data_IF_518020480558
#
_entry.id   IF_518020480558
#
_cell.length_a   1.000
_cell.length_b   1.000
_cell.length_c   1.000
_cell.angle_alpha   90.00
_cell.angle_beta   90.00
_cell.angle_gamma   90.00
#
_symmetry.space_group_name_H-M   'P 1'
#
loop_
_entity.id
_entity.type
_entity.pdbx_description
1 polymer ?
#
# COMPACT_ATOMS: atom_id res chain seq x y z
N UNK A 1 20.34 -45.57 24.28
CA UNK A 1 19.44 -45.06 24.05
C UNK A 1 19.40 -43.68 24.33
N UNK A 2 19.95 -43.36 25.78
CA UNK A 2 20.32 -41.87 26.42
C UNK A 2 20.31 -40.89 24.78
N UNK A 3 21.75 -40.94 24.04
CA UNK A 3 22.10 -40.17 23.21
C UNK A 3 21.14 -39.61 22.24
N UNK A 4 20.12 -40.74 22.06
CA UNK A 4 18.92 -40.47 20.63
C UNK A 4 17.84 -39.55 21.58
N UNK A 5 17.58 -39.70 22.90
CA UNK A 5 16.76 -38.85 23.87
C UNK A 5 17.15 -37.64 23.97
N UNK A 6 18.60 -37.16 23.99
CA UNK A 6 19.07 -35.94 24.09
C UNK A 6 19.23 -35.29 22.82
N UNK A 7 19.39 -36.14 21.55
CA UNK A 7 19.51 -35.68 20.05
C UNK A 7 17.91 -35.17 20.00
N UNK A 8 16.81 -35.63 19.94
CA UNK A 8 15.58 -35.34 20.44
C UNK A 8 14.68 -33.93 21.12
N UNK A 9 15.36 -33.64 22.14
CA UNK A 9 15.26 -32.72 22.85
C UNK A 9 15.81 -31.47 22.33
N UNK A 10 17.40 -31.69 21.68
CA UNK A 10 18.26 -30.81 21.14
C UNK A 10 16.94 -30.04 19.64
N UNK A 11 16.76 -31.12 19.19
CA UNK A 11 16.00 -30.59 17.66
C UNK A 11 14.61 -29.65 17.77
N UNK A 12 14.37 -30.66 19.21
CA UNK A 12 13.03 -29.59 19.54
C UNK A 12 13.15 -28.26 19.70
N UNK A 13 14.09 -27.93 20.95
CA UNK A 13 14.82 -26.76 21.16
C UNK A 13 14.63 -25.97 20.22
N UNK A 14 15.87 -26.52 19.13
CA UNK A 14 16.72 -25.43 17.84
C UNK A 14 15.00 -25.24 17.39
N UNK A 15 13.91 -26.38 17.10
CA UNK A 15 12.64 -26.23 16.51
C UNK A 15 11.77 -25.26 17.33
N UNK A 16 11.77 -25.15 18.42
CA UNK A 16 10.63 -23.64 19.16
C UNK A 16 11.62 -22.53 19.12
N UNK A 17 13.00 -22.29 19.30
CA UNK A 17 14.17 -21.38 18.97
C UNK A 17 13.41 -20.71 17.41
N UNK A 18 13.22 -21.28 16.53
CA UNK A 18 12.75 -21.24 15.13
C UNK A 18 11.47 -20.69 14.97
N UNK A 19 10.54 -21.29 15.89
CA UNK A 19 8.74 -20.49 15.81
C UNK A 19 9.32 -19.35 16.44
N UNK A 20 9.86 -19.36 17.51
CA UNK A 20 9.70 -17.78 18.38
C UNK A 20 9.87 -16.96 17.31
N UNK A 21 10.89 -16.74 16.59
CA UNK A 21 11.80 -16.31 15.58
C UNK A 21 11.13 -15.54 14.77
N UNK A 22 10.49 -16.69 13.68
CA UNK A 22 9.52 -16.69 12.76
C UNK A 22 8.22 -15.87 13.59
N UNK A 23 7.74 -15.89 14.53
CA UNK A 23 6.87 -15.29 15.31
C UNK A 23 7.05 -13.68 15.38
N UNK A 24 7.87 -13.21 16.02
CA UNK A 24 8.62 -11.94 15.87
C UNK A 24 9.00 -11.24 14.40
N UNK A 25 9.39 -12.09 13.17
CA UNK A 25 9.46 -11.56 11.70
C UNK A 25 7.81 -11.19 11.49
N UNK A 26 6.85 -12.18 11.95
CA UNK A 26 5.29 -12.12 11.43
C UNK A 26 4.70 -11.05 12.01
N UNK A 27 4.94 -10.63 13.57
CA UNK A 27 4.48 -9.67 14.08
C UNK A 27 5.18 -8.35 13.58
N UNK A 28 6.17 -8.39 13.36
CA UNK A 28 6.69 -7.14 12.63
C UNK A 28 6.72 -6.82 11.09
N UNK A 29 5.98 -7.97 10.24
CA UNK A 29 5.50 -7.96 9.12
C UNK A 29 3.73 -7.18 9.20
N UNK A 30 3.17 -7.98 10.05
CA UNK A 30 1.82 -7.16 10.56
C UNK A 30 1.93 -5.91 11.04
N UNK A 31 2.77 -5.51 12.01
CA UNK A 31 2.99 -4.15 12.51
C UNK A 31 2.99 -3.01 11.22
N UNK A 32 3.95 -3.46 10.25
CA UNK A 32 4.14 -2.33 9.13
C UNK A 32 2.90 -2.10 8.21
N UNK A 33 1.95 -3.37 7.84
CA UNK A 33 0.98 -3.37 6.89
C UNK A 33 0.10 -2.73 7.78
N UNK A 34 -0.14 -2.56 9.24
CA UNK A 34 -1.15 -1.74 10.00
C UNK A 34 -0.79 -0.67 9.80
N UNK A 35 0.91 0.08 10.02
CA UNK A 35 1.29 1.26 9.82
C UNK A 35 0.78 1.95 8.31
N UNK A 36 0.73 0.83 7.43
CA UNK A 36 0.29 1.34 5.94
C UNK A 36 -1.30 1.14 5.54
N UNK A 37 -1.77 0.61 6.05
CA UNK A 37 -3.76 0.26 6.41
C UNK A 37 -3.68 2.10 6.75
N UNK A 38 -3.35 2.38 8.26
CA UNK A 38 -3.72 3.56 8.76
C UNK A 38 -3.42 5.08 8.10
N UNK A 39 -1.90 5.06 7.38
CA UNK A 39 -1.18 5.95 6.07
C UNK A 39 -2.58 5.76 5.19
N UNK A 40 -2.56 4.59 4.59
CA UNK A 40 -3.47 4.77 3.19
C UNK A 40 -5.09 5.43 3.66
N UNK A 41 -5.58 4.72 4.67
CA UNK A 41 -6.88 5.79 5.59
C UNK A 41 -6.68 6.90 5.48
N UNK A 42 -5.65 7.60 6.25
CA UNK A 42 -5.55 9.08 6.71
C UNK A 42 -5.60 9.61 4.65
N UNK A 43 -4.46 9.20 4.08
CA UNK A 43 -3.80 9.71 3.02
C UNK A 43 -5.95 9.76 2.03
N UNK A 44 -6.63 9.17 2.18
CA UNK A 44 -7.87 9.04 1.32
C UNK A 44 -8.75 9.81 2.12
N UNK A 45 -8.79 10.37 2.90
CA UNK A 45 -9.30 11.18 3.71
C UNK A 45 -9.06 12.94 3.20
N UNK A 46 -8.13 13.30 2.65
CA UNK A 46 -7.16 14.50 2.50
C UNK A 46 -7.50 14.79 1.11
N UNK A 47 -8.58 15.01 0.54
CA UNK A 47 -8.71 16.10 -1.04
C UNK A 47 -7.61 17.13 -0.60
N UNK A 48 -6.91 17.24 -1.31
CA UNK A 48 -5.47 18.35 -1.18
C UNK A 48 -6.39 19.42 -1.97
N UNK A 49 -6.03 20.55 -1.71
CA UNK A 49 -6.47 21.98 -2.35
C UNK A 49 -5.72 22.30 -3.25
N UNK A 50 -6.38 22.73 -4.24
CA UNK A 50 -4.94 23.41 -5.60
C UNK A 50 -4.11 24.29 -5.10
N UNK A 51 -4.55 25.41 -4.25
CA UNK A 51 -3.66 26.18 -4.08
C UNK A 51 -2.72 25.86 -2.75
N UNK A 52 -2.28 24.69 -2.38
CA UNK A 52 -1.55 24.40 -1.69
C UNK A 52 -0.11 23.36 -1.95
N UNK A 53 -1.06 23.27 -3.50
CA UNK A 53 -0.07 22.20 -3.99
C UNK A 53 0.39 23.29 -5.54
N UNK A 54 2.17 23.37 -5.71
CA UNK A 54 2.49 24.01 -6.52
C UNK A 54 3.21 23.11 -7.57
N UNK A 55 3.75 21.53 -7.69
CA UNK A 55 4.44 20.67 -8.51
C UNK A 55 3.62 19.04 -8.62
N UNK A 56 3.43 18.50 -9.48
CA UNK A 56 2.52 17.66 -9.49
C UNK A 56 3.38 15.96 -8.49
N UNK A 57 2.78 15.73 -7.69
CA UNK A 57 2.84 14.93 -6.75
C UNK A 57 3.87 13.62 -7.00
N UNK A 58 4.04 13.09 -8.64
CA UNK A 58 4.60 12.00 -9.04
C UNK A 58 5.36 13.10 -9.51
N UNK A 59 5.23 13.58 -10.66
CA UNK A 59 6.22 13.81 -11.76
C UNK A 59 7.35 14.84 -11.39
N UNK A 60 7.05 16.07 -10.16
CA UNK A 60 7.50 17.07 -9.37
C UNK A 60 7.74 18.55 -10.50
N UNK A 61 6.79 18.20 -11.41
CA UNK A 61 7.21 19.37 -12.50
C UNK A 61 6.05 20.53 -12.31
N UNK A 62 6.31 21.56 -11.89
CA UNK A 62 5.32 22.69 -11.98
C UNK A 62 4.30 22.88 -12.68
N UNK A 63 3.48 22.82 -11.79
CA UNK A 63 1.92 23.68 -12.26
C UNK A 63 1.99 25.23 -13.20
N UNK A 64 1.32 25.27 -14.05
CA UNK A 64 0.89 26.14 -14.76
C UNK A 64 -0.25 26.38 -15.24
N UNK A 65 -0.77 27.71 -16.07
CA UNK A 65 -1.71 27.65 -17.41
C UNK A 65 -1.76 26.86 -18.27
N UNK A 66 -1.28 26.02 -18.78
CA UNK A 66 -1.82 24.94 -19.39
C UNK A 66 -1.27 23.32 -19.38
N UNK A 67 -0.32 23.20 -18.06
CA UNK A 67 -0.24 22.06 -16.94
C UNK A 67 -1.41 22.08 -15.98
N UNK A 68 -2.25 21.76 -15.87
CA UNK A 68 -3.81 21.62 -14.93
C UNK A 68 -3.40 20.60 -14.20
N UNK A 69 -4.21 20.76 -12.82
CA UNK A 69 -4.17 20.02 -11.67
C UNK A 69 -5.01 18.72 -11.70
N UNK A 70 -4.77 17.86 -11.09
CA UNK A 70 -5.89 16.88 -11.13
C UNK A 70 -5.66 15.99 -10.27
N UNK A 71 -6.88 15.45 -9.31
CA UNK A 71 -6.76 14.56 -8.22
C UNK A 71 -6.99 13.32 -8.73
N UNK A 72 -6.22 12.64 -7.44
CA UNK A 72 -6.43 10.88 -7.50
C UNK A 72 -8.00 10.98 -6.85
N UNK A 73 -8.89 9.77 -7.39
CA UNK A 73 -10.11 10.38 -6.39
C UNK A 73 -10.50 8.98 -5.43
N UNK A 74 -9.11 8.09 -5.46
CA UNK A 74 -8.56 7.50 -4.26
C UNK A 74 -7.99 8.48 -3.15
N UNK A 75 -6.95 8.92 -3.41
CA UNK A 75 -5.82 9.64 -2.56
C UNK A 75 -6.30 10.98 -2.12
N UNK A 76 -6.66 11.36 -3.14
CA UNK A 76 -7.09 13.01 -3.12
C UNK A 76 -6.29 13.52 -3.07
N UNK A 77 -5.01 13.33 -3.35
CA UNK A 77 -3.49 13.79 -3.98
C UNK A 77 -3.66 14.64 -5.37
N UNK A 78 -2.86 15.52 -6.16
CA UNK A 78 -2.76 16.55 -7.04
C UNK A 78 -1.22 16.32 -7.90
N UNK A 79 -2.12 16.21 -9.02
CA UNK A 79 -0.95 15.44 -10.57
C UNK A 79 -1.65 15.96 -11.73
N UNK A 80 -0.78 16.09 -12.65
CA UNK A 80 -0.64 16.14 -14.02
C UNK A 80 -1.46 15.39 -14.69
N UNK A 81 -2.15 15.62 -16.08
CA UNK A 81 -2.90 14.62 -16.86
C UNK A 81 -1.69 13.41 -16.87
N UNK A 82 -0.55 13.03 -17.24
CA UNK A 82 0.24 11.82 -17.82
C UNK A 82 0.59 11.34 -16.75
N UNK A 83 0.11 11.75 -15.50
CA UNK A 83 0.68 11.19 -14.43
C UNK A 83 -0.83 10.51 -13.81
N UNK A 84 -1.80 10.73 -13.71
CA UNK A 84 -3.09 10.55 -13.55
C UNK A 84 -3.93 10.08 -14.61
N UNK A 85 -3.50 9.17 -15.70
CA UNK A 85 -4.42 9.06 -17.11
C UNK A 85 -5.10 7.46 -16.52
N UNK A 86 -4.76 6.57 -15.60
CA UNK A 86 -5.61 5.53 -15.87
C UNK A 86 -6.81 5.88 -14.86
N UNK A 87 -8.04 5.02 -15.10
CA UNK A 87 -9.62 5.21 -14.81
C UNK A 87 -10.42 3.93 -13.96
N UNK A 88 -10.26 3.59 -12.82
CA UNK A 88 -10.58 2.48 -12.49
C UNK A 88 -11.79 2.49 -11.50
N UNK A 89 -12.59 1.58 -11.84
CA UNK A 89 -13.99 1.39 -10.76
C UNK A 89 -13.66 1.09 -9.39
N UNK A 90 -13.55 2.11 -8.48
CA UNK A 90 -13.41 2.31 -7.23
C UNK A 90 -14.35 1.29 -6.38
N UNK A 91 -14.93 0.57 -5.40
CA UNK A 91 -15.52 0.37 -4.52
C UNK A 91 -16.46 1.24 -4.18
N UNK A 92 -17.68 1.38 -4.33
CA UNK A 92 -18.88 2.68 -4.31
C UNK A 92 -19.02 3.86 -5.43
N UNK A 93 -18.18 3.26 -6.44
CA UNK A 93 -18.57 4.17 -7.46
C UNK A 93 -19.09 3.18 -8.38
N UNK A 94 -19.93 4.03 -8.95
CA UNK A 94 -20.97 3.21 -10.72
C UNK A 94 -20.05 3.22 -11.37
N UNK A 95 -19.07 4.02 -12.00
CA UNK A 95 -18.13 5.06 -12.77
C UNK A 95 -16.80 4.64 -12.77
N UNK A 96 -15.87 4.41 -13.92
CA UNK A 96 -14.55 4.56 -13.71
C UNK A 96 -13.88 5.92 -13.36
N UNK A 97 -13.40 5.82 -12.32
CA UNK A 97 -12.81 7.55 -11.96
C UNK A 97 -11.54 7.28 -11.92
N UNK A 98 -10.15 8.37 -12.61
CA UNK A 98 -8.92 8.76 -12.29
C UNK A 98 -8.67 8.63 -11.21
N UNK A 99 -7.74 7.75 -10.87
CA UNK A 99 -6.50 7.13 -10.09
C UNK A 99 -5.14 7.80 -10.29
N UNK A 100 -4.42 8.19 -9.39
CA UNK A 100 -2.43 8.11 -9.89
C UNK A 100 -1.76 6.53 -10.11
N UNK A 101 -0.52 6.47 -10.62
CA UNK A 101 -0.25 5.34 -10.79
C UNK A 101 -0.30 4.15 -9.37
N UNK A 102 -0.01 4.45 -8.70
CA UNK A 102 -0.05 4.18 -6.83
C UNK A 102 -0.91 3.40 -6.52
N UNK A 103 -2.23 4.44 -6.83
CA UNK A 103 -3.24 4.19 -6.35
C UNK A 103 -4.06 2.79 -7.51
N UNK A 104 -3.68 2.81 -8.69
CA UNK A 104 -4.30 1.88 -9.70
C UNK A 104 -3.30 0.83 -9.01
N UNK A 105 -1.49 0.52 -8.93
CA UNK A 105 -1.66 -0.63 -8.38
C UNK A 105 -1.99 -1.51 -7.42
N UNK A 106 -1.65 -0.80 -6.14
CA UNK A 106 -2.78 -1.09 -4.98
C UNK A 106 -3.77 -1.71 -5.38
N UNK A 107 -4.73 -1.32 -6.18
CA UNK A 107 -6.42 -1.16 -6.32
C UNK A 107 -6.34 -2.91 -7.07
N UNK A 108 -5.36 -2.88 -8.04
CA UNK A 108 -5.53 -3.99 -9.02
C UNK A 108 -4.54 -5.21 -8.13
N UNK A 109 -3.62 -4.75 -7.32
CA UNK A 109 -2.79 -5.75 -6.58
C UNK A 109 -4.13 -6.68 -5.50
N UNK A 110 -4.98 -5.75 -5.22
CA UNK A 110 -6.06 -6.17 -3.98
C UNK A 110 -7.38 -7.49 -5.19
N UNK A 111 -7.35 -6.82 -6.22
CA UNK A 111 -8.36 -7.80 -6.91
C UNK A 111 -7.93 -9.03 -7.58
N UNK A 112 -6.21 -9.33 -7.42
CA UNK A 112 -5.87 -10.38 -7.72
C UNK A 112 -6.05 -11.41 -6.27
N UNK A 113 -5.98 -10.97 -5.30
CA UNK A 113 -6.34 -11.80 -4.30
C UNK A 113 -7.33 -12.33 -3.48
N UNK A 114 -8.47 -11.02 -4.01
CA UNK A 114 -9.96 -11.54 -3.85
C UNK A 114 -10.74 -12.28 -4.84
N UNK A 115 -9.96 -12.63 -6.27
CA UNK A 115 -10.76 -13.56 -6.71
C UNK A 115 -9.96 -15.00 -7.09
N UNK A 116 -10.28 -15.78 -6.01
CA UNK A 116 -9.74 -17.09 -6.15
C UNK A 116 -10.27 -17.92 -7.58
#
# INVERSE_FOLDING_TARGET
MIKKQNDLEKRFHEQEETVRELGLKLEGYIKREDEFREKDVLQTSTWMKDEDVKECCQCKKDFNALRRKHHCRKCGQIFCEACVCTKLTLVGSNKPVRVCDMCCTRVLAQCVVNNP
#
